data_IF_045094598150
#
_entry.id   IF_045094598150
#
_cell.length_a   1.000
_cell.length_b   1.000
_cell.length_c   1.000
_cell.angle_alpha   90.00
_cell.angle_beta   90.00
_cell.angle_gamma   90.00
#
_symmetry.space_group_name_H-M   'P 1'
#
loop_
_entity.id
_entity.type
_entity.pdbx_description
1 polymer ?
#
# COMPACT_ATOMS: atom_id res chain seq x y z
N UNK A 1 4.03 1.33 33.10
CA UNK A 1 4.22 0.34 32.72
C UNK A 1 4.72 0.34 31.27
N UNK A 2 6.15 0.00 31.42
CA UNK A 2 7.09 -0.28 30.26
C UNK A 2 6.36 -1.34 29.74
N UNK A 3 5.93 -0.60 28.04
CA UNK A 3 6.00 -1.36 26.97
C UNK A 3 6.90 -2.40 26.83
N UNK A 4 7.47 -3.75 27.03
CA UNK A 4 8.56 -4.62 26.93
C UNK A 4 8.84 -4.63 25.38
N UNK A 5 9.72 -3.69 25.13
CA UNK A 5 9.96 -3.68 23.79
C UNK A 5 10.30 -5.39 23.09
N UNK A 6 9.01 -5.38 22.22
CA UNK A 6 8.99 -6.51 21.54
C UNK A 6 10.00 -6.96 20.29
N UNK A 7 11.35 -7.94 21.45
CA UNK A 7 12.15 -7.78 20.28
C UNK A 7 11.86 -8.86 19.43
N UNK A 8 12.92 -7.91 18.28
CA UNK A 8 12.60 -8.76 16.58
C UNK A 8 12.94 -9.99 16.74
N UNK A 9 12.25 -10.77 15.85
CA UNK A 9 11.98 -11.87 15.53
C UNK A 9 13.50 -12.39 14.35
N UNK A 10 14.45 -12.86 15.26
CA UNK A 10 15.96 -13.15 14.40
C UNK A 10 16.18 -14.56 14.17
N UNK A 11 15.66 -14.94 12.75
CA UNK A 11 16.24 -16.23 12.13
C UNK A 11 17.23 -16.38 12.51
N UNK A 12 18.57 -17.57 12.06
CA UNK A 12 19.40 -17.80 11.70
C UNK A 12 19.60 -18.43 10.69
N UNK A 13 20.69 -18.73 10.19
CA UNK A 13 20.58 -19.87 8.64
C UNK A 13 19.76 -21.17 8.66
N UNK A 14 20.20 -21.71 9.71
CA UNK A 14 19.18 -23.07 10.01
C UNK A 14 17.55 -22.71 10.46
N UNK A 15 17.42 -21.52 10.90
CA UNK A 15 16.03 -20.88 11.58
C UNK A 15 14.46 -21.61 10.63
N UNK A 16 14.08 -22.07 10.77
CA UNK A 16 12.35 -22.32 9.94
C UNK A 16 11.57 -21.09 9.94
N UNK A 17 11.56 -20.50 9.44
CA UNK A 17 10.77 -19.12 9.25
C UNK A 17 9.19 -19.56 9.66
N UNK A 18 8.28 -19.20 10.21
CA UNK A 18 7.01 -19.35 11.24
C UNK A 18 5.97 -19.23 9.79
N UNK A 19 5.91 -19.01 8.50
CA UNK A 19 5.78 -19.34 7.86
C UNK A 19 5.18 -20.43 6.86
N UNK A 20 6.61 -20.86 6.79
CA UNK A 20 7.03 -22.44 6.39
C UNK A 20 6.61 -23.53 7.33
N UNK A 21 5.82 -23.35 8.43
CA UNK A 21 5.62 -23.88 9.19
C UNK A 21 3.71 -23.90 9.18
N UNK A 22 3.36 -23.21 8.73
CA UNK A 22 1.81 -23.36 8.50
C UNK A 22 1.37 -23.97 7.16
N UNK A 23 0.65 -25.24 7.41
CA UNK A 23 0.22 -26.03 6.34
C UNK A 23 -1.18 -25.76 5.79
N UNK A 24 -1.06 -25.40 4.52
CA UNK A 24 -2.12 -24.75 3.64
C UNK A 24 -3.05 -25.77 3.43
N UNK A 25 -4.27 -25.51 3.78
CA UNK A 25 -5.53 -26.42 3.90
C UNK A 25 -6.58 -26.30 3.43
N UNK A 26 -7.20 -24.77 4.18
CA UNK A 26 -8.18 -24.43 4.12
C UNK A 26 -8.08 -22.90 4.16
N UNK A 27 -9.11 -22.07 4.18
CA UNK A 27 -9.24 -20.69 4.84
C UNK A 27 -8.04 -20.30 5.76
N UNK A 28 -8.83 -20.73 6.77
CA UNK A 28 -8.27 -20.71 7.91
C UNK A 28 -6.51 -20.23 7.79
N UNK A 29 -5.93 -21.57 7.59
CA UNK A 29 -4.35 -21.90 7.09
C UNK A 29 -3.63 -20.88 6.54
N UNK A 30 -4.67 -20.07 5.70
CA UNK A 30 -4.26 -18.78 4.84
C UNK A 30 -4.14 -17.45 5.86
N UNK A 31 -5.24 -17.46 6.38
CA UNK A 31 -5.55 -16.58 7.17
C UNK A 31 -4.37 -16.56 8.21
N UNK A 32 -3.67 -17.41 9.14
CA UNK A 32 -2.65 -17.71 9.48
C UNK A 32 -1.60 -17.53 9.34
N UNK A 33 -0.57 -18.03 7.75
CA UNK A 33 0.11 -17.80 7.12
C UNK A 33 0.43 -16.16 6.83
N UNK A 34 -0.65 -15.38 6.75
CA UNK A 34 -0.15 -14.08 6.89
C UNK A 34 0.03 -13.34 8.64
N UNK A 35 -1.04 -13.71 8.97
CA UNK A 35 -0.63 -13.79 10.83
C UNK A 35 1.22 -13.56 10.80
N UNK A 36 1.33 -14.73 10.48
CA UNK A 36 2.96 -14.68 10.84
C UNK A 36 4.29 -14.41 10.03
N UNK A 37 3.83 -13.68 8.75
CA UNK A 37 4.31 -12.52 8.30
C UNK A 37 4.05 -11.30 9.00
N UNK A 38 2.87 -11.00 9.02
CA UNK A 38 2.40 -9.26 9.98
C UNK A 38 3.16 -9.31 11.06
N UNK A 39 3.45 -10.57 12.30
CA UNK A 39 3.72 -10.53 13.22
C UNK A 39 5.19 -10.42 13.55
N UNK A 40 6.25 -10.35 12.91
CA UNK A 40 7.21 -10.07 13.10
C UNK A 40 7.51 -8.72 13.00
N UNK A 41 7.02 -8.53 12.00
CA UNK A 41 6.97 -6.33 11.84
C UNK A 41 7.10 -5.40 13.41
N UNK A 42 6.19 -6.01 14.09
CA UNK A 42 5.71 -5.62 15.49
C UNK A 42 7.30 -4.55 15.93
N UNK A 43 8.23 -5.07 16.46
CA UNK A 43 9.12 -4.22 16.70
C UNK A 43 9.75 -3.32 15.35
N UNK A 44 9.44 -2.99 14.38
CA UNK A 44 9.94 -2.13 13.45
C UNK A 44 9.24 -1.18 13.24
N UNK A 45 8.02 -1.17 13.80
CA UNK A 45 7.32 0.21 13.14
C UNK A 45 8.02 1.46 14.15
N UNK A 46 7.71 2.45 13.43
CA UNK A 46 8.28 4.10 14.20
C UNK A 46 6.76 4.06 15.09
N UNK A 47 7.74 5.12 15.92
CA UNK A 47 7.03 5.72 16.90
C UNK A 47 5.76 6.30 16.74
N UNK A 48 5.23 7.15 15.35
CA UNK A 48 4.35 7.29 14.61
C UNK A 48 3.40 6.04 13.96
N UNK A 49 3.96 5.11 14.05
CA UNK A 49 3.36 4.14 13.61
C UNK A 49 3.07 3.84 12.14
N UNK A 50 3.93 5.06 10.89
CA UNK A 50 3.74 5.38 9.93
C UNK A 50 5.13 4.58 8.96
N UNK A 51 5.92 3.62 9.29
CA UNK A 51 7.11 3.92 8.96
C UNK A 51 7.54 2.08 9.93
N UNK A 52 7.81 1.32 8.46
CA UNK A 52 8.39 0.18 9.55
C UNK A 52 9.66 -0.19 8.98
N UNK A 53 11.01 0.38 9.99
CA UNK A 53 12.07 -0.21 9.53
C UNK A 53 12.65 -1.75 9.83
N UNK A 54 12.20 -2.61 8.49
CA UNK A 54 12.96 -3.85 8.59
C UNK A 54 14.61 -3.91 8.44
N UNK A 55 15.05 -4.80 9.68
CA UNK A 55 16.33 -4.54 9.85
C UNK A 55 17.14 -5.64 8.42
N UNK A 56 17.94 -5.23 7.90
CA UNK A 56 18.97 -5.76 6.90
C UNK A 56 18.95 -4.36 5.87
N UNK A 57 20.36 -4.47 5.42
CA UNK A 57 21.08 -3.19 4.68
C UNK A 57 20.67 -4.02 3.42
N UNK A 58 19.68 -3.78 2.75
CA UNK A 58 18.89 -4.17 1.04
C UNK A 58 20.15 -3.39 0.60
N UNK A 59 21.37 -3.57 -0.49
CA UNK A 59 22.07 -3.03 -1.54
C UNK A 59 21.46 -2.90 -2.22
N UNK A 60 20.69 -1.62 -2.44
CA UNK A 60 20.17 -1.02 -3.60
C UNK A 60 19.49 0.60 -3.08
N UNK A 61 20.17 1.42 -4.48
CA UNK A 61 19.93 3.10 -4.44
C UNK A 61 18.82 3.30 -3.83
N UNK A 62 17.74 2.95 -2.40
CA UNK A 62 17.07 3.77 -1.89
C UNK A 62 16.97 4.58 -1.16
N UNK A 63 15.98 5.98 -1.31
CA UNK A 63 15.81 6.91 0.07
C UNK A 63 15.47 6.18 0.86
N UNK A 64 15.72 6.12 2.30
CA UNK A 64 15.67 4.94 3.24
C UNK A 64 14.18 5.08 3.59
N UNK A 65 13.67 6.50 3.57
CA UNK A 65 11.95 6.98 3.75
C UNK A 65 11.43 6.34 3.08
N UNK A 66 11.66 5.98 1.68
CA UNK A 66 10.77 5.49 0.96
C UNK A 66 10.46 3.80 1.01
N UNK A 67 11.72 3.60 1.69
CA UNK A 67 12.26 1.58 1.92
C UNK A 67 11.29 1.85 3.39
N UNK A 68 11.12 2.01 4.15
CA UNK A 68 10.72 2.04 5.73
C UNK A 68 8.83 2.50 5.45
N UNK A 69 8.65 3.40 3.95
CA UNK A 69 6.88 2.99 3.50
C UNK A 69 6.59 2.01 3.05
N UNK A 70 7.59 1.52 2.17
CA UNK A 70 7.12 0.65 1.35
C UNK A 70 6.96 -0.91 3.11
N UNK A 71 7.71 -0.92 3.68
CA UNK A 71 7.41 -2.18 4.88
C UNK A 71 6.22 -2.10 5.55
N UNK A 72 5.81 -0.59 5.71
CA UNK A 72 4.27 -0.70 6.18
C UNK A 72 3.09 -1.16 4.97
N UNK A 73 3.28 -0.13 3.55
CA UNK A 73 2.01 -0.84 2.51
C UNK A 73 2.13 -1.82 1.91
N UNK A 74 3.20 -2.61 1.96
CA UNK A 74 2.97 -4.15 1.24
C UNK A 74 3.02 -5.09 2.02
N UNK A 75 2.55 -4.90 3.50
CA UNK A 75 2.16 -5.58 4.73
C UNK A 75 0.34 -5.20 4.43
N UNK A 76 0.28 -4.56 4.01
CA UNK A 76 -1.37 -3.39 4.15
C UNK A 76 -2.02 -4.21 2.72
N UNK A 77 -1.67 -4.47 1.78
CA UNK A 77 -2.23 -5.25 0.79
C UNK A 77 -2.62 -6.62 1.54
N UNK A 78 -2.05 -7.41 2.06
CA UNK A 78 -2.36 -8.80 2.59
C UNK A 78 -3.59 -8.18 3.63
N UNK A 79 -2.72 -7.28 4.56
CA UNK A 79 -4.29 -7.13 5.85
C UNK A 79 -5.70 -6.69 5.64
N UNK A 80 -5.25 -5.61 4.24
CA UNK A 80 -6.94 -5.39 3.53
C UNK A 80 -7.35 -6.54 3.08
N UNK A 81 -6.51 -7.81 2.03
CA UNK A 81 -7.44 -8.54 1.77
C UNK A 81 -8.20 -9.55 3.11
N UNK A 82 -7.61 -9.80 4.15
CA UNK A 82 -7.80 -10.17 5.29
C UNK A 82 -8.49 -9.69 6.06
N UNK A 83 -9.31 -8.66 5.96
CA UNK A 83 -10.16 -7.92 6.66
C UNK A 83 -11.42 -7.99 5.98
N UNK A 84 -11.30 -7.63 4.61
CA UNK A 84 -12.31 -7.92 3.06
C UNK A 84 -12.98 -9.37 3.49
N UNK A 85 -12.46 -10.53 3.95
CA UNK A 85 -12.11 -11.82 3.95
C UNK A 85 -13.13 -12.10 5.05
N UNK A 86 -13.66 -10.55 5.84
CA UNK A 86 -14.20 -11.54 7.10
C UNK A 86 -13.22 -11.91 8.46
N UNK A 87 -11.76 -11.99 8.13
CA UNK A 87 -11.01 -12.61 9.05
C UNK A 87 -10.76 -11.43 10.31
N UNK A 88 -9.70 -11.13 11.06
CA UNK A 88 -9.36 -10.53 12.20
C UNK A 88 -7.68 -10.49 12.48
N UNK A 89 -7.33 -9.53 12.37
CA UNK A 89 -5.35 -9.19 13.07
C UNK A 89 -5.56 -8.31 13.78
N UNK A 90 -4.93 -8.62 15.25
CA UNK A 90 -4.82 -7.69 16.59
C UNK A 90 -4.15 -6.61 16.52
N UNK A 91 -2.97 -6.42 15.32
CA UNK A 91 -2.38 -5.45 14.83
C UNK A 91 -3.11 -4.29 13.92
N UNK A 92 -4.14 -4.74 13.64
CA UNK A 92 -4.93 -3.87 12.48
C UNK A 92 -4.77 -2.33 13.15
N UNK A 93 -5.02 -2.25 14.37
CA UNK A 93 -5.08 -0.54 15.05
C UNK A 93 -3.42 0.18 14.51
N UNK A 94 -2.89 -0.50 14.87
CA UNK A 94 -1.02 0.05 14.22
C UNK A 94 -0.81 0.26 12.65
N UNK A 95 -1.87 -0.26 11.85
CA UNK A 95 -1.86 -0.02 10.47
C UNK A 95 -2.37 1.31 10.26
N UNK A 96 -3.60 1.22 10.92
CA UNK A 96 -4.97 2.46 10.60
C UNK A 96 -4.29 3.86 11.35
N UNK A 97 -3.24 3.33 12.74
CA UNK A 97 -2.42 4.76 13.05
C UNK A 97 -1.56 5.35 12.29
N UNK A 98 -0.64 4.06 11.42
CA UNK A 98 -0.03 4.67 10.79
C UNK A 98 -0.18 5.20 9.49
N UNK A 99 -1.20 4.84 8.73
CA UNK A 99 -1.83 5.22 7.63
C UNK A 99 -2.62 6.75 8.20
N UNK A 100 -2.76 7.21 8.99
CA UNK A 100 -3.24 8.47 10.00
C UNK A 100 -2.24 8.97 9.62
N UNK A 101 -1.02 8.78 10.73
CA UNK A 101 0.20 9.41 10.39
C UNK A 101 1.01 9.92 9.19
N UNK A 102 0.99 9.03 8.11
CA UNK A 102 1.34 9.29 6.71
C UNK A 102 0.96 9.82 6.12
N UNK A 103 -0.54 10.23 6.18
CA UNK A 103 -1.28 11.30 5.36
C UNK A 103 -1.70 12.02 5.96
N UNK A 104 -0.92 12.73 7.28
CA UNK A 104 -0.90 13.48 7.96
C UNK A 104 0.09 14.63 7.40
N UNK A 105 -0.04 15.49 7.03
CA UNK A 105 0.75 17.13 6.54
C UNK A 105 2.01 17.43 8.05
N UNK A 106 1.08 17.53 9.46
CA UNK A 106 1.72 18.10 10.39
C UNK A 106 2.32 16.55 10.97
N UNK A 107 2.33 15.75 10.71
CA UNK A 107 2.78 14.85 11.16
C UNK A 107 4.42 14.44 11.03
N UNK A 108 5.30 14.16 11.83
CA UNK A 108 6.74 14.01 11.69
C UNK A 108 6.80 13.27 11.48
N UNK A 109 6.32 11.87 10.85
CA UNK A 109 6.58 10.82 10.09
C UNK A 109 5.21 11.05 8.59
N UNK A 110 4.96 12.25 8.16
CA UNK A 110 4.31 12.35 6.58
C UNK A 110 5.14 11.79 5.44
N UNK A 111 4.56 10.81 5.14
CA UNK A 111 4.77 10.43 3.79
C UNK A 111 5.64 11.23 2.48
N UNK A 112 4.87 12.68 2.84
CA UNK A 112 4.67 13.59 1.41
C UNK A 112 4.24 13.28 0.16
N UNK A 113 3.48 14.52 -0.32
CA UNK A 113 3.10 14.38 -1.68
C UNK A 113 4.12 14.12 -3.00
N UNK A 114 3.30 12.78 -3.50
CA UNK A 114 4.35 12.34 -4.95
C UNK A 114 4.67 13.38 -5.83
N UNK A 115 6.23 13.06 -6.58
CA UNK A 115 6.27 14.41 -7.22
C UNK A 115 5.79 14.32 -8.71
N UNK A 116 5.71 15.34 -9.36
CA UNK A 116 5.14 15.05 -10.88
C UNK A 116 6.21 14.65 -11.38
N UNK A 117 6.16 13.47 -12.26
CA UNK A 117 7.54 12.60 -12.79
C UNK A 117 7.37 12.69 -14.21
N UNK A 118 8.48 13.80 -14.60
CA UNK A 118 9.62 13.76 -15.96
C UNK A 118 9.53 11.83 -16.45
N UNK A 119 9.83 11.79 -17.51
CA UNK A 119 9.89 10.41 -18.83
C UNK A 119 10.26 9.18 -17.97
N UNK A 120 10.95 9.52 -16.91
CA UNK A 120 11.90 8.33 -16.19
C UNK A 120 10.79 7.14 -15.28
N UNK A 121 9.75 7.53 -15.22
CA UNK A 121 8.85 6.31 -14.21
C UNK A 121 8.72 5.10 -15.06
N UNK A 122 9.01 4.60 -16.14
CA UNK A 122 8.70 3.87 -17.08
C UNK A 122 10.43 2.86 -17.20
N UNK A 123 11.20 3.42 -16.91
CA UNK A 123 12.29 2.65 -16.52
C UNK A 123 13.23 2.76 -15.26
N UNK A 124 11.90 2.72 -14.59
CA UNK A 124 12.51 3.14 -13.13
C UNK A 124 11.93 2.03 -12.04
N UNK A 125 11.19 0.54 -12.53
CA UNK A 125 11.39 0.06 -11.31
C UNK A 125 11.89 0.03 -10.51
N UNK A 126 12.83 0.57 -10.06
CA UNK A 126 13.86 0.22 -8.99
C UNK A 126 14.23 1.47 -8.62
N UNK A 127 12.87 2.88 -8.86
CA UNK A 127 13.51 3.96 -7.70
C UNK A 127 12.53 4.03 -7.19
N UNK A 128 12.36 5.12 -6.05
CA UNK A 128 11.59 5.36 -5.05
C UNK A 128 10.47 6.04 -5.38
N UNK A 129 10.16 6.69 -7.00
CA UNK A 129 8.65 7.05 -7.34
C UNK A 129 7.73 5.21 -7.30
N UNK A 130 8.42 4.44 -7.27
CA UNK A 130 7.68 3.42 -7.52
C UNK A 130 6.95 2.81 -5.83
N UNK A 131 7.57 2.97 -5.06
CA UNK A 131 7.40 3.09 -3.52
C UNK A 131 6.38 4.59 -3.42
N UNK A 132 6.14 5.22 -3.74
CA UNK A 132 4.82 6.34 -3.30
C UNK A 132 3.81 5.96 -4.36
N UNK A 133 4.28 5.36 -5.53
CA UNK A 133 2.78 4.79 -6.13
C UNK A 133 2.06 3.77 -5.91
N UNK A 134 2.77 2.85 -5.72
CA UNK A 134 2.36 1.60 -4.89
C UNK A 134 1.66 1.52 -3.50
N UNK A 135 1.91 2.96 -2.73
CA UNK A 135 1.52 3.35 -1.49
C UNK A 135 0.29 3.54 -2.07
N UNK A 136 -0.20 4.86 -2.70
CA UNK A 136 -1.66 5.28 -3.22
C UNK A 136 -2.42 3.99 -3.95
N UNK A 137 -2.31 3.18 -4.49
CA UNK A 137 -2.47 2.11 -4.93
C UNK A 137 -3.22 1.19 -3.62
N UNK A 138 -2.39 0.95 -2.63
CA UNK A 138 -2.35 -0.01 -1.89
C UNK A 138 -3.80 0.66 -0.64
N UNK A 139 -3.52 1.83 -0.52
CA UNK A 139 -4.39 2.58 0.14
C UNK A 139 -5.87 2.47 -0.34
N UNK A 140 -5.87 2.96 -1.61
CA UNK A 140 -7.09 3.07 -2.54
C UNK A 140 -7.53 1.71 -2.04
N UNK A 141 -7.00 0.72 -2.49
CA UNK A 141 -7.71 -0.41 -1.86
C UNK A 141 -7.85 -1.17 -0.76
N UNK A 142 -7.32 -0.57 -0.04
CA UNK A 142 -7.42 -0.98 1.68
C UNK A 142 -8.85 -0.33 2.07
N UNK A 143 -8.69 0.89 1.79
CA UNK A 143 -9.72 1.86 1.71
C UNK A 143 -11.82 1.29 1.10
N UNK A 144 -10.93 0.96 -0.11
CA UNK A 144 -12.13 0.14 -0.68
C UNK A 144 -12.37 -1.35 -0.32
N UNK A 145 -11.85 -2.18 0.31
CA UNK A 145 -12.24 -3.49 1.24
C UNK A 145 -12.24 -3.38 2.44
N UNK A 146 -11.76 -2.64 3.68
CA UNK A 146 -11.36 -2.70 4.69
C UNK A 146 -11.66 -1.31 5.50
N UNK A 147 -13.51 -1.41 5.25
CA UNK A 147 -13.91 -0.24 6.17
C UNK A 147 -13.29 0.04 7.35
N UNK A 148 -12.65 -0.14 8.29
CA UNK A 148 -11.70 -0.22 9.58
C UNK A 148 -11.01 1.33 9.17
N UNK A 149 -9.89 1.26 8.05
CA UNK A 149 -9.26 2.17 7.34
C UNK A 149 -10.24 3.60 7.48
N UNK A 150 -11.30 3.50 6.94
CA UNK A 150 -12.13 4.93 6.84
C UNK A 150 -12.73 5.17 8.34
N UNK A 151 -13.53 4.49 8.66
CA UNK A 151 -14.30 4.65 9.80
C UNK A 151 -13.60 4.90 10.89
N UNK A 152 -12.50 4.39 11.13
CA UNK A 152 -11.53 4.52 12.24
C UNK A 152 -11.19 6.31 12.05
N UNK A 153 -11.35 6.97 11.19
CA UNK A 153 -10.69 8.23 10.68
C UNK A 153 -11.61 9.37 11.12
N UNK A 154 -11.19 10.48 12.04
CA UNK A 154 -11.97 11.80 12.11
C UNK A 154 -12.25 12.63 10.74
N UNK A 155 -12.84 13.74 10.77
CA UNK A 155 -13.02 14.58 9.72
C UNK A 155 -11.81 15.29 9.00
N UNK A 156 -10.67 15.90 9.82
CA UNK A 156 -9.50 15.51 9.87
C UNK A 156 -8.84 14.72 8.75
N UNK A 157 -8.54 14.32 9.76
CA UNK A 157 -8.30 12.42 8.53
C UNK A 157 -8.46 12.36 7.48
N UNK A 158 -10.02 12.40 7.36
CA UNK A 158 -10.55 11.92 5.96
C UNK A 158 -9.90 12.75 4.92
N UNK A 159 -10.18 14.07 5.43
CA UNK A 159 -9.88 15.54 4.85
C UNK A 159 -8.30 15.48 4.50
N UNK A 160 -7.87 14.97 5.30
CA UNK A 160 -5.98 14.43 5.29
C UNK A 160 -5.88 13.57 3.87
N UNK A 161 -6.46 12.47 3.97
CA UNK A 161 -6.32 11.24 3.11
C UNK A 161 -6.87 11.43 1.64
N UNK A 162 -7.99 12.15 1.28
CA UNK A 162 -8.44 12.42 0.31
C UNK A 162 -7.89 13.93 -0.11
N UNK A 163 -7.06 14.48 0.31
CA UNK A 163 -5.84 15.99 -0.49
C UNK A 163 -4.77 14.95 -0.44
N UNK A 164 -4.69 13.82 0.17
CA UNK A 164 -3.40 13.17 0.05
C UNK A 164 -3.25 12.13 -1.52
N UNK A 165 -4.39 11.68 -1.23
CA UNK A 165 -4.40 11.11 -2.26
C UNK A 165 -5.33 11.81 -3.70
N UNK A 166 -5.95 12.29 -3.54
CA UNK A 166 -6.93 13.14 -4.89
C UNK A 166 -5.70 13.95 -5.21
N UNK A 167 -4.72 14.73 -4.39
CA UNK A 167 -3.49 15.86 -5.22
C UNK A 167 -2.11 14.92 -5.75
N UNK A 168 -2.28 13.33 -4.84
CA UNK A 168 -1.60 12.57 -5.65
C UNK A 168 -1.78 11.94 -7.11
N UNK A 169 -2.98 11.59 -7.34
CA UNK A 169 -3.35 10.85 -8.27
C UNK A 169 -4.41 11.78 -9.39
N UNK A 170 -4.85 12.54 -8.92
CA UNK A 170 -5.65 13.37 -10.32
C UNK A 170 -5.31 14.32 -10.95
N UNK A 171 -4.39 15.23 -10.44
CA UNK A 171 -3.44 16.16 -10.74
C UNK A 171 -2.47 15.76 -11.51
N UNK A 172 -1.51 14.45 -10.92
CA UNK A 172 -0.72 13.89 -11.88
C UNK A 172 -0.53 13.56 -13.15
N UNK A 173 0.02 13.77 -14.11
CA UNK A 173 0.59 12.72 -15.61
C UNK A 173 0.66 11.44 -15.33
N UNK A 174 -0.23 10.97 -15.25
CA UNK A 174 0.08 9.14 -14.89
C UNK A 174 1.00 8.64 -16.88
N UNK A 175 2.12 7.63 -16.33
CA UNK A 175 2.22 7.12 -17.79
C UNK A 175 1.56 6.32 -18.09
N UNK A 176 1.32 6.20 -19.47
CA UNK A 176 0.10 5.72 -20.60
C UNK A 176 0.47 4.15 -20.40
N UNK A 177 0.08 3.60 -19.18
CA UNK A 177 0.62 2.01 -19.49
C UNK A 177 -0.30 1.81 -17.96
N UNK A 178 -0.61 0.35 -17.87
CA UNK A 178 -0.84 -0.30 -16.44
C UNK A 178 -0.83 0.70 -15.06
N UNK A 179 -0.23 1.47 -15.06
CA UNK A 179 0.00 2.54 -13.69
C UNK A 179 -1.85 3.40 -13.79
N UNK A 180 -2.08 3.35 -14.56
CA UNK A 180 -3.68 4.04 -14.89
C UNK A 180 -4.64 3.17 -13.94
N UNK A 181 -4.10 1.75 -13.51
CA UNK A 181 -5.10 1.18 -12.10
C UNK A 181 -4.56 1.67 -10.88
N UNK A 182 -3.46 2.65 -10.51
CA UNK A 182 -3.23 3.16 -9.51
C UNK A 182 -4.02 3.75 -9.34
N UNK A 183 -4.45 4.98 -10.32
CA UNK A 183 -5.74 6.21 -10.13
C UNK A 183 -7.12 5.64 -9.98
N UNK A 184 -7.19 4.62 -11.06
CA UNK A 184 -8.69 4.11 -10.56
C UNK A 184 -8.56 3.13 -9.19
N UNK A 185 -7.84 2.49 -9.19
CA UNK A 185 -8.01 2.14 -7.19
C UNK A 185 -8.35 3.44 -6.21
N UNK A 186 -7.34 4.45 -6.12
CA UNK A 186 -7.52 5.64 -5.40
C UNK A 186 -8.86 6.31 -5.72
N UNK A 187 -9.40 6.43 -6.34
CA UNK A 187 -10.92 7.02 -7.12
C UNK A 187 -11.74 6.15 -6.35
N UNK A 188 -11.19 5.24 -6.67
CA UNK A 188 -13.07 3.53 -6.31
C UNK A 188 -12.64 3.68 -4.74
N UNK A 189 -11.41 3.63 -3.90
CA UNK A 189 -11.37 3.85 -2.74
C UNK A 189 -12.07 4.73 -2.22
N UNK A 190 -11.91 6.28 -3.10
CA UNK A 190 -12.82 7.27 -2.21
C UNK A 190 -14.00 7.55 -2.65
N UNK A 191 -14.76 7.12 -3.39
CA UNK A 191 -15.91 7.01 -4.26
C UNK A 191 -16.65 5.34 -2.96
N UNK A 192 -15.89 4.31 -2.66
CA UNK A 192 -16.84 3.82 -1.91
C UNK A 192 -17.45 4.55 -0.68
N UNK A 193 -15.82 4.73 0.22
CA UNK A 193 -16.01 5.49 1.12
C UNK A 193 -16.97 7.08 1.29
N UNK A 194 -17.54 7.80 -0.05
CA UNK A 194 -17.95 8.68 0.00
C UNK A 194 -17.05 10.34 0.10
N UNK A 195 -15.69 9.83 -0.10
CA UNK A 195 -15.14 10.66 -0.33
C UNK A 195 -14.76 11.29 -1.28
N UNK A 196 -14.35 12.74 -1.54
CA UNK A 196 -14.04 13.27 -2.96
C UNK A 196 -13.06 12.50 -3.98
N UNK A 197 -13.54 12.19 -5.19
CA UNK A 197 -13.20 11.94 -6.25
C UNK A 197 -13.50 12.30 -7.31
N UNK A 198 -12.45 11.47 -8.67
CA UNK A 198 -13.08 12.29 -9.85
C UNK A 198 -13.36 11.20 -10.51
N UNK A 199 -14.88 11.10 -11.19
CA UNK A 199 -15.78 10.24 -12.00
C UNK A 199 -15.14 10.34 -13.32
N UNK A 200 -14.81 11.40 -13.66
CA UNK A 200 -14.35 11.47 -15.16
C UNK A 200 -12.66 11.02 -15.30
N UNK A 201 -11.85 11.12 -14.61
CA UNK A 201 -10.77 10.44 -14.35
C UNK A 201 -10.96 9.00 -14.31
N UNK A 202 -11.65 8.08 -13.30
CA UNK A 202 -11.91 7.30 -13.30
C UNK A 202 -12.30 6.53 -14.71
N UNK A 203 -13.60 6.85 -15.63
CA UNK A 203 -14.13 6.35 -16.56
C UNK A 203 -13.57 6.43 -17.65
N UNK A 204 -12.39 7.62 -17.37
CA UNK A 204 -11.89 7.97 -18.75
C UNK A 204 -10.82 6.63 -19.24
N UNK A 205 -9.86 6.49 -17.54
CA UNK A 205 -8.84 5.55 -17.33
C UNK A 205 -8.96 3.90 -17.76
N UNK A 206 -10.48 3.74 -16.90
CA UNK A 206 -11.13 2.07 -17.43
C UNK A 206 -11.15 2.12 -18.87
N UNK A 207 -11.77 3.05 -19.11
CA UNK A 207 -12.04 3.30 -21.06
C UNK A 207 -10.76 2.70 -21.71
N UNK A 208 -9.15 3.33 -21.26
CA UNK A 208 -8.03 2.92 -21.90
C UNK A 208 -7.21 1.69 -21.58
N UNK A 209 -7.16 1.14 -20.32
CA UNK A 209 -7.34 0.04 -20.27
C UNK A 209 -7.79 -1.00 -20.82
N UNK A 210 -9.04 -0.88 -21.06
CA UNK A 210 -9.53 -1.81 -21.57
C UNK A 210 -9.32 -2.10 -22.77
N UNK A 211 -8.90 -1.51 -23.91
CA UNK A 211 -7.53 -1.05 -25.12
C UNK A 211 -6.72 -1.60 -24.95
N UNK A 212 -6.15 -2.60 -23.34
CA UNK A 212 -5.20 -2.76 -23.18
C UNK A 212 -5.43 -4.76 -22.88
N UNK A 213 -6.62 -4.80 -22.52
CA UNK A 213 -7.39 -6.27 -22.50
C UNK A 213 -7.05 -7.19 -24.05
N UNK A 214 -6.53 -8.18 -23.36
CA UNK A 214 -6.51 -9.25 -24.82
C UNK A 214 -7.27 -10.68 -24.81
N UNK A 215 -7.80 -10.34 -24.07
CA UNK A 215 -9.07 -11.66 -23.30
C UNK A 215 -8.20 -12.74 -22.68
N UNK A 216 -8.83 -13.63 -22.11
CA UNK A 216 -8.41 -14.93 -20.95
C UNK A 216 -8.16 -14.09 -19.55
N UNK A 217 -8.64 -13.20 -19.24
CA UNK A 217 -8.00 -12.13 -18.20
C UNK A 217 -6.71 -12.00 -18.18
N UNK A 218 -5.90 -11.35 -19.47
CA UNK A 218 -4.49 -11.29 -19.63
C UNK A 218 -5.14 -9.28 -20.63
N UNK A 219 -3.95 -8.89 -20.04
CA UNK A 219 -3.68 -7.40 -20.27
C UNK A 219 -2.45 -7.22 -20.42
N UNK A 220 -2.27 -6.27 -21.67
CA UNK A 220 -0.85 -5.81 -21.95
C UNK A 220 -0.20 -4.56 -20.60
N UNK A 221 0.58 -4.44 -20.85
CA UNK A 221 1.66 -3.06 -19.58
C UNK A 221 1.26 -1.59 -20.45
N UNK A 222 0.57 -1.50 -21.76
CA UNK A 222 0.58 -0.59 -22.45
C UNK A 222 0.66 -0.60 -23.85
N UNK A 223 0.31 0.29 -24.53
CA UNK A 223 0.05 0.28 -26.13
C UNK A 223 0.55 -0.40 -27.23
N UNK A 224 0.62 -0.94 -28.00
CA UNK A 224 1.02 -2.26 -29.00
C UNK A 224 2.59 -1.12 -29.78
N UNK A 225 3.63 -1.21 -29.81
CA UNK A 225 4.59 -0.84 -29.91
C UNK A 225 5.72 -0.32 -29.02
N UNK A 226 5.22 -0.06 -27.26
CA UNK A 226 5.80 -0.40 -26.56
C UNK A 226 6.34 -1.42 -26.31
N UNK A 227 7.55 -1.61 -26.70
CA UNK A 227 8.44 -2.47 -25.71
C UNK A 227 9.39 -2.02 -24.89
N UNK A 228 9.59 -2.58 -23.83
CA UNK A 228 10.64 -1.82 -22.70
C UNK A 228 12.10 -2.14 -23.28
#
# INVERSE_FOLDING_TARGET
MTQDATTGMVLGYDAVHPFAKVKLTDRASVQELLRTLLDPLEPFFSPGKARVRCPGATAVRFDQAASEVEGICRPLWGLACLLAGGGEYRGTGRWVEGVKAGTDPESGEYWGYPRDNDQRMVEMCPLGAVAEMCVVFVIGFALAVAPVFWDSMSEKERENMENWLGNSINEKNMPNTNWLWFRVFANLGLKKNGGKFSQERLDSDIEHLDTFYRGDGWSNDGPEGIHR
#
